data_IF_140164641286
#
_entry.id   IF_140164641286
#
_cell.length_a   1.000
_cell.length_b   1.000
_cell.length_c   1.000
_cell.angle_alpha   90.00
_cell.angle_beta   90.00
_cell.angle_gamma   90.00
#
_symmetry.space_group_name_H-M   'P 1'
#
loop_
_entity.id
_entity.type
_entity.pdbx_description
1 polymer ?
#
# COMPACT_ATOMS: atom_id res chain seq x y z
N UNK A 1 8.90 2.33 -28.38
CA UNK A 1 9.87 2.95 -27.34
C UNK A 1 10.15 1.47 -26.76
N UNK A 2 11.30 1.02 -27.28
CA UNK A 2 11.64 -0.44 -26.85
C UNK A 2 12.24 -0.01 -25.42
N UNK A 3 11.79 -0.91 -24.35
CA UNK A 3 11.90 -0.80 -23.01
C UNK A 3 13.19 -1.89 -23.02
N UNK A 4 14.60 -0.91 -22.83
CA UNK A 4 16.10 -2.11 -22.94
C UNK A 4 16.08 -2.21 -21.22
N UNK A 5 15.64 -3.03 -20.28
CA UNK A 5 15.95 -3.70 -19.25
C UNK A 5 17.77 -3.65 -19.30
N UNK A 6 18.54 -2.82 -18.89
CA UNK A 6 19.75 -2.99 -18.73
C UNK A 6 19.67 -4.24 -17.54
N UNK A 7 20.10 -5.18 -17.88
CA UNK A 7 20.49 -6.62 -16.79
C UNK A 7 21.78 -5.54 -16.01
N UNK A 8 21.52 -5.02 -15.30
CA UNK A 8 22.79 -4.67 -13.82
C UNK A 8 23.56 -6.09 -13.97
N UNK A 9 24.62 -6.30 -14.11
CA UNK A 9 25.69 -7.26 -13.82
C UNK A 9 25.23 -7.69 -12.48
N UNK A 10 24.69 -8.90 -12.32
CA UNK A 10 24.31 -10.09 -10.79
C UNK A 10 25.30 -9.74 -9.73
N UNK A 11 26.43 -8.93 -10.37
CA UNK A 11 27.36 -9.30 -9.20
C UNK A 11 27.80 -8.12 -8.44
N UNK A 12 26.74 -6.85 -9.00
CA UNK A 12 26.61 -4.98 -7.88
C UNK A 12 25.83 -5.20 -7.33
N UNK A 13 24.77 -5.98 -7.41
CA UNK A 13 23.32 -5.75 -6.50
C UNK A 13 23.82 -6.86 -5.00
N UNK A 14 24.90 -7.11 -4.72
CA UNK A 14 25.46 -7.54 -3.47
C UNK A 14 26.44 -6.65 -2.93
N UNK A 15 26.61 -5.98 -3.40
CA UNK A 15 27.36 -5.16 -2.72
C UNK A 15 27.25 -3.52 -2.53
N UNK A 16 26.47 -3.11 -4.11
CA UNK A 16 26.02 -1.52 -4.08
C UNK A 16 24.28 -1.63 -3.75
N UNK A 17 23.90 -0.85 -3.32
CA UNK A 17 22.34 -0.38 -3.66
C UNK A 17 22.27 0.22 -4.40
N UNK A 18 21.34 -0.26 -5.46
CA UNK A 18 21.18 -0.07 -6.53
C UNK A 18 19.79 0.17 -6.76
N UNK A 19 19.20 1.75 -6.91
CA UNK A 19 17.67 1.92 -6.90
C UNK A 19 17.06 2.07 -7.90
N UNK A 20 15.71 1.16 -8.67
CA UNK A 20 15.71 1.43 -9.94
C UNK A 20 15.20 2.86 -10.18
N UNK A 21 15.76 3.88 -11.21
CA UNK A 21 15.62 5.19 -11.21
C UNK A 21 13.68 4.84 -11.48
N UNK A 22 13.22 3.79 -12.45
CA UNK A 22 12.20 3.97 -12.61
C UNK A 22 10.67 3.64 -11.74
N UNK A 23 11.13 3.11 -10.76
CA UNK A 23 10.39 2.72 -9.90
C UNK A 23 10.58 3.22 -8.13
N UNK A 24 12.11 3.81 -8.14
CA UNK A 24 12.67 4.21 -6.74
C UNK A 24 12.70 6.25 -7.37
N UNK A 25 12.70 6.94 -7.97
CA UNK A 25 12.33 7.93 -8.03
C UNK A 25 11.41 8.62 -9.12
N UNK A 26 10.71 7.80 -10.01
CA UNK A 26 9.79 8.46 -10.94
C UNK A 26 8.76 8.16 -10.11
N UNK A 27 8.51 7.45 -9.81
CA UNK A 27 6.93 6.70 -9.23
C UNK A 27 6.92 6.98 -7.41
N UNK A 28 8.12 7.41 -6.88
CA UNK A 28 8.09 7.75 -5.57
C UNK A 28 7.37 9.02 -5.66
N UNK A 29 8.61 10.33 -6.61
CA UNK A 29 8.28 11.82 -6.54
C UNK A 29 6.88 11.89 -7.24
N UNK A 30 6.35 11.12 -8.40
CA UNK A 30 4.84 10.94 -8.58
C UNK A 30 3.63 10.72 -7.54
N UNK A 31 3.96 9.67 -7.24
CA UNK A 31 2.80 8.81 -5.73
C UNK A 31 3.14 10.00 -4.46
N UNK A 32 4.61 10.75 -4.08
CA UNK A 32 3.99 11.50 -3.41
C UNK A 32 3.25 12.64 -3.47
N UNK A 33 4.01 13.44 -4.10
CA UNK A 33 3.13 14.91 -5.19
C UNK A 33 1.92 14.59 -4.96
N UNK A 34 1.15 13.04 -5.66
CA UNK A 34 0.03 12.57 -5.96
C UNK A 34 -0.59 12.67 -4.77
N UNK A 35 -0.01 12.02 -3.94
CA UNK A 35 -0.91 11.36 -2.22
C UNK A 35 -0.81 12.89 -1.29
N UNK A 36 0.45 13.56 -1.67
CA UNK A 36 0.32 14.91 -0.59
C UNK A 36 -1.01 15.87 -1.59
N UNK A 37 -0.87 16.26 -2.81
CA UNK A 37 -2.02 16.76 -3.37
C UNK A 37 -3.17 16.31 -3.14
N UNK A 38 -3.65 15.34 -2.75
CA UNK A 38 -4.90 14.49 -3.04
C UNK A 38 -4.96 14.61 -1.26
N UNK A 39 -3.97 14.52 -0.42
CA UNK A 39 -4.08 14.93 1.30
C UNK A 39 -4.51 16.73 1.29
N UNK A 40 -3.91 17.52 0.76
CA UNK A 40 -3.99 18.55 0.90
C UNK A 40 -5.57 19.16 0.04
N UNK A 41 -5.70 18.86 -1.11
CA UNK A 41 -7.21 18.75 -1.58
C UNK A 41 -8.41 18.35 -0.67
N UNK A 42 -8.28 16.95 -0.18
CA UNK A 42 -8.91 16.59 0.90
C UNK A 42 -9.32 17.22 1.59
N UNK A 43 -8.26 18.20 2.72
CA UNK A 43 -8.25 19.02 3.36
C UNK A 43 -8.84 20.29 3.50
N UNK A 44 -8.61 21.07 2.06
CA UNK A 44 -9.18 22.06 1.48
C UNK A 44 -11.10 21.72 1.06
N UNK A 45 -11.36 20.69 1.17
CA UNK A 45 -12.38 20.83 0.30
C UNK A 45 -13.28 19.43 0.55
N UNK A 46 -13.98 19.74 2.25
CA UNK A 46 -14.48 19.08 3.49
C UNK A 46 -15.92 18.21 2.33
N UNK A 47 -16.43 19.21 1.09
CA UNK A 47 -17.59 18.60 0.87
C UNK A 47 -17.72 18.41 -0.81
N UNK A 48 -16.72 17.79 -1.17
CA UNK A 48 -16.62 17.35 -2.53
C UNK A 48 -16.65 16.37 -2.69
N UNK A 49 -17.63 15.35 -2.17
CA UNK A 49 -17.82 13.61 -2.45
C UNK A 49 -17.53 13.13 -3.87
N UNK A 50 -17.88 14.03 -4.90
CA UNK A 50 -16.93 13.72 -6.24
C UNK A 50 -15.87 13.23 -6.02
N UNK A 51 -15.18 14.51 -5.74
CA UNK A 51 -13.63 14.74 -5.89
C UNK A 51 -13.27 13.81 -5.10
N UNK A 52 -13.57 13.49 -4.02
CA UNK A 52 -12.83 12.63 -3.06
C UNK A 52 -13.30 11.16 -3.51
N UNK A 53 -14.29 10.49 -3.90
CA UNK A 53 -14.16 9.36 -4.59
C UNK A 53 -13.29 9.18 -5.95
N UNK A 54 -13.21 10.10 -6.85
CA UNK A 54 -12.40 10.03 -7.84
C UNK A 54 -11.08 9.81 -7.37
N UNK A 55 -10.48 10.47 -6.70
CA UNK A 55 -9.54 11.04 -5.82
C UNK A 55 -8.88 9.29 -5.23
N UNK A 56 -10.16 8.85 -4.36
CA UNK A 56 -9.63 7.38 -3.95
C UNK A 56 -9.14 5.84 -5.11
N UNK A 57 -10.75 6.23 -5.50
CA UNK A 57 -9.80 5.59 -7.10
C UNK A 57 -8.84 5.68 -7.62
N UNK A 58 -8.18 6.53 -7.80
CA UNK A 58 -7.29 6.77 -8.52
C UNK A 58 -5.99 5.96 -7.25
N UNK A 59 -6.04 6.31 -6.20
CA UNK A 59 -4.78 6.64 -5.30
C UNK A 59 -5.04 4.62 -5.11
N UNK A 60 -6.37 4.07 -5.04
CA UNK A 60 -6.26 2.16 -5.58
C UNK A 60 -5.63 1.91 -6.22
N UNK A 61 -5.83 2.64 -7.86
CA UNK A 61 -5.57 2.02 -9.00
C UNK A 61 -4.07 2.24 -8.85
N UNK A 62 -3.56 3.26 -8.24
CA UNK A 62 -1.89 3.79 -8.51
C UNK A 62 -1.05 2.91 -7.73
N UNK A 63 -1.77 2.38 -5.82
CA UNK A 63 -0.91 1.90 -5.24
C UNK A 63 -1.19 0.16 -5.51
N UNK A 64 -2.47 -0.28 -6.15
CA UNK A 64 -2.07 -1.71 -6.92
C UNK A 64 -0.97 -1.48 -7.93
N UNK A 65 -1.30 -0.81 -8.86
CA UNK A 65 -0.16 -0.44 -9.75
C UNK A 65 1.19 -0.74 -9.63
N UNK A 66 1.59 0.10 -8.56
CA UNK A 66 2.63 0.35 -7.66
C UNK A 66 3.15 -1.45 -7.28
N UNK A 67 2.06 -2.05 -6.50
CA UNK A 67 2.54 -3.62 -6.09
C UNK A 67 3.01 -4.33 -7.24
N UNK A 68 2.01 -4.10 -7.96
CA UNK A 68 1.97 -5.22 -9.60
C UNK A 68 3.48 -4.71 -9.80
N UNK A 69 3.64 -3.26 -10.50
CA UNK A 69 5.08 -3.48 -11.01
C UNK A 69 5.87 -3.71 -10.06
N UNK A 70 6.67 -3.20 -8.79
CA UNK A 70 7.34 -4.39 -7.84
C UNK A 70 7.49 -5.55 -7.78
N UNK A 71 6.18 -5.99 -7.79
CA UNK A 71 6.02 -7.45 -7.88
C UNK A 71 6.53 -8.10 -9.10
N UNK A 72 5.86 -7.78 -10.45
CA UNK A 72 6.78 -8.04 -11.23
C UNK A 72 8.58 -8.02 -11.90
N UNK A 73 9.23 -6.72 -11.02
CA UNK A 73 10.18 -6.37 -11.13
C UNK A 73 10.66 -7.66 -10.29
N UNK A 74 10.93 -7.64 -9.20
CA UNK A 74 10.90 -8.58 -8.20
C UNK A 74 11.30 -9.97 -9.36
N UNK A 75 9.97 -10.74 -9.84
CA UNK A 75 9.97 -12.21 -10.52
C UNK A 75 11.04 -11.63 -11.73
N UNK A 76 11.24 -10.83 -12.04
CA UNK A 76 11.90 -10.83 -13.54
C UNK A 76 13.91 -10.12 -13.73
N UNK A 77 13.69 -9.26 -12.42
CA UNK A 77 15.15 -8.52 -12.80
C UNK A 77 15.68 -8.47 -11.25
N UNK A 78 15.19 -9.10 -10.60
CA UNK A 78 15.64 -8.18 -8.77
C UNK A 78 15.03 -7.02 -8.79
N UNK A 79 14.96 -7.16 -7.30
CA UNK A 79 14.12 -5.93 -6.47
C UNK A 79 15.53 -5.67 -5.61
N UNK A 80 16.14 -4.84 -5.29
CA UNK A 80 16.78 -3.78 -4.14
C UNK A 80 15.19 -3.78 -2.85
N UNK A 81 16.30 -4.64 -1.75
CA UNK A 81 15.15 -3.95 -0.82
C UNK A 81 15.14 -2.87 -0.42
N UNK A 82 15.80 -1.77 -1.18
CA UNK A 82 14.93 -0.31 -0.43
C UNK A 82 13.92 -0.14 -1.62
N UNK A 83 13.76 -0.30 -2.81
CA UNK A 83 12.73 -0.54 -3.43
C UNK A 83 11.63 -1.09 -2.86
N UNK A 84 11.61 -2.35 -2.65
CA UNK A 84 10.34 -2.90 -1.49
C UNK A 84 10.08 -2.06 -0.75
N UNK A 85 10.65 -1.48 0.04
CA UNK A 85 10.43 -0.90 1.32
C UNK A 85 10.06 0.16 1.34
N UNK A 86 10.35 1.41 0.03
CA UNK A 86 9.74 2.77 -0.27
C UNK A 86 7.88 1.89 -0.73
N UNK A 87 8.27 0.98 -1.49
CA UNK A 87 6.53 0.43 -2.10
C UNK A 87 5.83 0.00 -1.30
N UNK A 88 6.76 -0.54 -0.12
CA UNK A 88 5.63 -1.14 1.45
C UNK A 88 5.11 0.02 2.14
N UNK A 89 5.66 1.42 2.19
CA UNK A 89 5.85 2.71 2.78
C UNK A 89 4.89 3.22 2.25
N UNK A 90 4.65 3.53 0.87
CA UNK A 90 3.66 4.68 -0.04
C UNK A 90 2.18 3.25 0.18
N UNK A 91 2.19 2.55 0.49
CA UNK A 91 1.06 1.58 -0.51
C UNK A 91 0.22 1.48 0.82
N UNK A 92 1.26 1.80 2.69
CA UNK A 92 0.27 1.74 3.93
C UNK A 92 0.07 3.09 4.06
N UNK A 93 0.84 3.71 3.50
CA UNK A 93 0.10 5.38 3.73
C UNK A 93 -1.28 5.24 3.05
N UNK A 94 -1.46 4.52 1.85
CA UNK A 94 -2.94 4.37 1.50
C UNK A 94 -3.83 3.66 2.00
N UNK A 95 -3.22 2.20 2.31
CA UNK A 95 -3.88 2.16 3.39
C UNK A 95 -4.55 2.52 4.93
N UNK A 96 -3.45 3.71 5.46
CA UNK A 96 -4.00 4.25 6.60
C UNK A 96 -5.12 5.22 5.76
N UNK A 97 -5.39 5.83 4.64
CA UNK A 97 -6.14 6.67 4.49
C UNK A 97 -7.60 5.59 3.76
N UNK A 98 -7.24 4.53 3.35
CA UNK A 98 -8.77 3.91 3.07
C UNK A 98 -9.45 3.37 4.82
N UNK A 99 -8.51 3.01 5.31
CA UNK A 99 -9.04 2.68 6.80
C UNK A 99 -9.86 3.67 7.51
N UNK A 100 -9.05 4.61 7.49
CA UNK A 100 -10.02 5.84 8.09
C UNK A 100 -11.03 6.67 7.80
N UNK A 101 -11.16 6.09 6.21
CA UNK A 101 -12.49 6.72 5.46
C UNK A 101 -13.22 5.54 4.99
N UNK A 102 -13.26 3.94 5.84
CA UNK A 102 -13.90 3.01 5.53
C UNK A 102 -15.31 3.60 5.35
N UNK A 103 -16.06 3.82 5.93
CA UNK A 103 -17.64 4.04 6.18
C UNK A 103 -17.84 4.84 5.04
N UNK A 104 -17.28 5.80 4.56
CA UNK A 104 -17.53 6.40 3.15
C UNK A 104 -17.35 5.69 2.13
N UNK A 105 -16.22 4.46 2.06
CA UNK A 105 -16.03 3.60 1.07
C UNK A 105 -16.48 2.65 0.88
N UNK A 106 -17.34 2.20 1.75
CA UNK A 106 -18.09 0.94 1.98
C UNK A 106 -19.04 1.88 1.42
N UNK A 107 -19.81 3.08 1.08
CA UNK A 107 -21.00 3.23 0.03
C UNK A 107 -21.07 3.58 -1.10
N UNK A 108 -19.58 3.01 -1.61
CA UNK A 108 -19.29 3.88 -2.70
C UNK A 108 -19.73 2.64 -4.49
N UNK A 109 -20.34 1.55 -3.89
CA UNK A 109 -20.90 0.95 -4.74
C UNK A 109 -19.45 -0.70 -4.94
N UNK A 110 -20.28 -1.64 -5.51
CA UNK A 110 -19.62 -3.01 -5.36
C UNK A 110 -18.03 -3.24 -5.97
N UNK A 111 -17.77 -2.67 -7.25
CA UNK A 111 -16.33 -2.27 -7.99
C UNK A 111 -15.76 -1.82 -6.73
N UNK A 112 -15.79 -0.94 -6.18
CA UNK A 112 -14.77 -0.31 -4.82
C UNK A 112 -14.14 -0.88 -3.93
N UNK A 113 -15.90 -2.04 -3.39
CA UNK A 113 -15.63 -3.29 -2.92
C UNK A 113 -14.16 -4.06 -3.52
N UNK A 114 -14.19 -4.37 -4.33
CA UNK A 114 -13.76 -5.16 -4.95
C UNK A 114 -12.30 -4.93 -4.96
N UNK A 115 -12.06 -3.89 -5.58
CA UNK A 115 -10.78 -2.93 -5.74
C UNK A 115 -10.13 -2.97 -4.58
N UNK A 116 -10.95 -2.63 -3.10
CA UNK A 116 -10.39 -2.69 -1.91
C UNK A 116 -9.90 -4.28 -1.37
N UNK A 117 -10.57 -4.85 -2.11
CA UNK A 117 -10.35 -6.56 -1.73
C UNK A 117 -8.74 -6.61 -2.14
N UNK A 118 -8.97 -7.04 -3.58
CA UNK A 118 -7.73 -6.50 -4.33
C UNK A 118 -6.47 -6.10 -4.19
N UNK A 119 -6.75 -5.20 -3.81
CA UNK A 119 -5.78 -4.07 -2.71
C UNK A 119 -4.92 -4.80 -1.84
N UNK A 120 -5.69 -4.70 -0.74
CA UNK A 120 -5.52 -5.47 0.47
C UNK A 120 -5.16 -7.01 0.81
N UNK A 121 -5.30 -7.64 -0.10
CA UNK A 121 -4.66 -8.70 -0.31
C UNK A 121 -3.39 -9.01 -0.53
N UNK A 122 -3.31 -7.79 -1.62
CA UNK A 122 -1.42 -7.57 -2.04
C UNK A 122 -1.21 -6.56 -2.23
N UNK A 123 -1.53 -6.16 -0.77
CA UNK A 123 -0.68 -5.40 -0.08
C UNK A 123 -0.54 -5.87 1.29
N UNK A 124 -0.94 -7.07 2.22
CA UNK A 124 -0.63 -7.90 2.89
C UNK A 124 0.36 -8.81 2.43
N UNK A 125 0.16 -9.41 0.77
CA UNK A 125 0.96 -10.34 0.48
C UNK A 125 2.35 -9.60 0.45
N UNK A 126 2.43 -8.54 -0.16
CA UNK A 126 3.63 -7.86 -0.68
C UNK A 126 4.21 -7.70 0.75
N UNK A 127 3.70 -7.08 1.62
CA UNK A 127 4.59 -6.85 2.80
C UNK A 127 5.17 -7.91 3.44
N UNK A 128 4.47 -8.93 3.57
CA UNK A 128 4.56 -10.25 4.07
C UNK A 128 5.96 -10.60 3.52
N UNK A 129 5.94 -10.48 2.01
CA UNK A 129 7.17 -11.20 1.06
C UNK A 129 8.72 -10.42 1.29
N UNK A 130 8.60 -8.90 1.33
CA UNK A 130 9.40 -7.89 1.74
C UNK A 130 10.20 -8.13 2.69
N UNK A 131 9.22 -8.26 4.18
CA UNK A 131 9.44 -8.45 4.98
C UNK A 131 10.03 -10.01 5.77
N UNK A 132 9.47 -10.55 5.05
CA UNK A 132 9.77 -12.29 5.34
C UNK A 132 10.95 -12.57 5.36
N UNK A 133 12.24 -11.94 4.41
CA UNK A 133 13.56 -12.51 4.07
C UNK A 133 14.42 -11.40 3.90
N UNK A 134 13.61 -9.68 4.90
CA UNK A 134 14.72 -8.94 4.45
C UNK A 134 16.17 -8.66 4.25
N UNK A 135 17.27 -9.55 4.94
CA UNK A 135 18.14 -9.66 4.77
C UNK A 135 18.82 -10.13 3.25
N UNK A 136 17.96 -11.16 2.63
CA UNK A 136 18.16 -11.78 1.71
C UNK A 136 17.23 -11.34 0.07
N UNK A 137 16.41 -10.79 0.89
CA UNK A 137 15.24 -10.18 -0.45
C UNK A 137 15.98 -9.36 -1.58
N UNK A 138 15.84 -10.14 -2.38
CA UNK A 138 16.01 -8.91 -4.00
C UNK A 138 17.39 -9.78 -4.54
N UNK A 139 17.70 -11.28 -3.66
CA UNK A 139 19.69 -11.33 -4.00
C UNK A 139 19.21 -12.84 -4.72
N UNK A 140 18.97 -12.89 -5.53
CA UNK A 140 19.29 -13.99 -6.55
C UNK A 140 21.07 -14.35 -7.15
N UNK A 141 21.19 -14.48 -5.66
CA UNK A 141 22.63 -15.23 -6.05
C UNK A 141 22.61 -16.68 -7.11
N UNK A 142 23.33 -16.46 -8.04
CA UNK A 142 23.80 -17.32 -9.46
C UNK A 142 24.18 -18.41 -8.19
N UNK A 143 23.70 -19.60 -8.76
CA UNK A 143 24.01 -20.98 -8.16
C UNK A 143 25.19 -21.44 -7.53
N UNK A 144 26.60 -20.24 -7.80
CA UNK A 144 27.98 -20.57 -7.00
C UNK A 144 28.34 -19.23 -6.12
N UNK A 145 27.36 -18.56 -5.71
CA UNK A 145 27.82 -17.48 -4.90
C UNK A 145 27.34 -17.83 -3.62
N UNK A 146 28.44 -17.79 -2.45
CA UNK A 146 27.17 -18.17 -0.91
C UNK A 146 26.91 -16.52 -0.50
N UNK A 147 26.07 -16.50 0.30
CA UNK A 147 24.61 -15.34 0.64
C UNK A 147 25.18 -14.99 1.56
N UNK A 148 26.56 -15.37 2.39
CA UNK A 148 26.90 -15.08 3.06
C UNK A 148 27.82 -13.98 3.07
N UNK A 149 27.94 -13.70 1.95
CA UNK A 149 29.07 -12.51 1.18
C UNK A 149 28.70 -11.25 0.39
N UNK A 150 27.02 -11.30 0.82
CA UNK A 150 26.53 -10.08 0.36
C UNK A 150 26.13 -8.89 1.23
N UNK A 151 26.43 -7.82 1.71
CA UNK A 151 26.71 -6.82 2.68
C UNK A 151 25.40 -5.66 2.43
N UNK A 152 24.89 -5.67 0.76
CA UNK A 152 23.91 -4.61 0.62
C UNK A 152 23.08 -4.44 1.57
N UNK A 153 22.04 -5.46 1.55
CA UNK A 153 21.04 -5.49 2.64
C UNK A 153 21.24 -4.94 3.78
N UNK A 154 22.44 -5.53 4.18
CA UNK A 154 22.70 -5.54 5.99
C UNK A 154 23.16 -4.16 6.44
N UNK A 155 23.86 -3.28 5.17
CA UNK A 155 24.17 -2.10 5.07
C UNK A 155 23.52 -0.65 4.92
N UNK A 156 22.00 -1.33 4.88
CA UNK A 156 20.72 -0.33 4.36
C UNK A 156 20.74 0.55 5.78
N UNK A 157 20.62 1.56 5.98
CA UNK A 157 20.31 2.62 6.80
C UNK A 157 19.35 3.04 6.89
N UNK A 158 18.04 3.31 7.40
CA UNK A 158 16.90 4.12 7.20
C UNK A 158 17.18 4.91 8.49
N UNK A 159 16.72 6.21 7.83
CA UNK A 159 17.10 7.79 9.27
C UNK A 159 15.54 7.83 8.95
N UNK A 160 15.30 7.29 10.39
CA UNK A 160 13.35 8.00 10.35
C UNK A 160 13.73 8.53 11.86
N UNK A 161 13.06 9.72 11.07
CA UNK A 161 12.80 10.77 12.80
C UNK A 161 14.41 11.52 13.11
N UNK A 162 15.53 11.37 12.42
CA UNK A 162 16.67 11.73 12.79
C UNK A 162 17.19 10.57 13.49
N UNK A 163 16.67 8.96 13.41
CA UNK A 163 17.02 7.99 14.33
C UNK A 163 17.56 6.86 13.24
N UNK A 164 19.00 6.33 13.17
CA UNK A 164 19.30 5.59 12.37
C UNK A 164 19.06 3.89 12.27
N UNK A 165 18.55 3.37 11.87
CA UNK A 165 17.77 2.41 11.61
C UNK A 165 17.95 0.80 11.09
N UNK A 166 18.73 0.07 11.54
CA UNK A 166 19.41 -0.88 9.80
C UNK A 166 17.95 -1.57 9.42
N UNK A 167 17.92 -1.88 8.23
CA UNK A 167 16.91 -2.62 7.08
C UNK A 167 16.54 -3.99 7.86
N UNK A 168 17.89 -4.73 8.57
CA UNK A 168 17.45 -6.21 8.74
C UNK A 168 17.80 -6.35 10.26
N UNK A 169 16.87 -5.36 10.91
CA UNK A 169 16.65 -5.11 12.50
C UNK A 169 15.08 -6.21 12.14
N UNK A 170 15.54 -7.08 13.44
CA UNK A 170 14.70 -8.34 13.85
C UNK A 170 13.71 -7.82 14.02
N UNK A 171 13.66 -6.70 15.33
CA UNK A 171 12.40 -5.91 15.76
C UNK A 171 11.41 -5.45 14.76
N UNK A 172 12.40 -5.09 13.95
CA UNK A 172 11.09 -4.10 12.82
C UNK A 172 10.58 -4.62 12.32
N UNK A 173 11.35 -5.94 11.62
CA UNK A 173 10.94 -7.21 11.08
C UNK A 173 9.80 -8.35 11.56
N UNK A 174 9.95 -8.27 12.92
CA UNK A 174 8.79 -8.64 13.76
C UNK A 174 7.62 -7.97 13.33
N UNK A 175 7.53 -6.82 14.11
CA UNK A 175 6.70 -5.76 14.13
C UNK A 175 6.14 -5.68 12.43
N UNK A 176 6.86 -5.43 11.30
CA UNK A 176 6.27 -5.24 10.18
C UNK A 176 5.61 -6.40 9.71
N UNK A 177 6.35 -7.52 10.20
CA UNK A 177 5.20 -8.76 9.70
C UNK A 177 4.08 -8.96 10.57
N UNK A 178 3.81 -8.79 11.83
CA UNK A 178 2.26 -8.86 12.80
C UNK A 178 1.37 -7.72 12.19
N UNK A 179 2.26 -6.61 11.72
CA UNK A 179 1.17 -5.09 11.08
C UNK A 179 0.67 -6.23 9.87
N UNK A 180 1.36 -6.15 8.73
CA UNK A 180 0.74 -6.84 7.51
C UNK A 180 -0.04 -8.35 7.84
N UNK A 181 0.45 -8.91 8.32
CA UNK A 181 -0.20 -10.42 8.77
C UNK A 181 -1.82 -10.08 9.50
N UNK A 182 -1.56 -9.59 10.58
CA UNK A 182 -2.69 -9.18 11.53
C UNK A 182 -3.74 -8.10 11.08
N UNK A 183 -3.22 -7.32 10.61
CA UNK A 183 -3.68 -5.61 10.00
C UNK A 183 -4.23 -6.27 8.07
N UNK A 184 -3.18 -6.73 7.74
CA UNK A 184 -3.38 -6.85 6.58
C UNK A 184 -4.25 -8.07 6.34
N UNK A 185 -3.91 -9.15 6.74
CA UNK A 185 -4.70 -10.54 7.02
C UNK A 185 -6.24 -9.86 7.33
N UNK A 186 -6.52 -9.46 8.49
CA UNK A 186 -8.30 -9.09 8.80
C UNK A 186 -8.95 -7.65 8.26
N UNK A 187 -8.14 -7.05 7.29
CA UNK A 187 -8.44 -6.24 6.63
C UNK A 187 -9.13 -6.67 5.21
N UNK A 188 -8.84 -7.87 4.54
CA UNK A 188 -8.55 -8.46 3.45
C UNK A 188 -9.99 -9.35 3.86
N UNK A 189 -9.42 -10.07 4.96
CA UNK A 189 -11.09 -11.12 5.06
C UNK A 189 -12.14 -10.19 5.12
N UNK A 190 -12.17 -8.97 6.05
CA UNK A 190 -13.41 -8.15 6.19
C UNK A 190 -14.11 -7.57 4.45
N UNK A 191 -13.07 -7.58 4.02
CA UNK A 191 -13.29 -7.00 2.58
C UNK A 191 -13.64 -7.70 1.45
N UNK A 192 -13.51 -8.94 1.67
CA UNK A 192 -13.64 -10.37 0.76
C UNK A 192 -15.23 -11.05 1.41
N UNK A 193 -15.45 -10.42 2.71
CA UNK A 193 -16.40 -10.78 3.20
C UNK A 193 -18.07 -9.74 2.63
N UNK A 194 -17.37 -8.81 2.63
CA UNK A 194 -18.36 -7.81 1.84
C UNK A 194 -18.28 -7.68 0.42
N UNK A 195 -17.75 -8.54 -0.07
CA UNK A 195 -17.59 -8.42 -1.42
C UNK A 195 -19.07 -9.83 -1.67
N UNK A 196 -18.38 -10.80 -1.06
CA UNK A 196 -19.41 -12.36 -1.06
C UNK A 196 -20.81 -12.15 -0.48
N UNK A 197 -20.93 -11.23 0.57
CA UNK A 197 -22.20 -10.76 0.99
C UNK A 197 -22.86 -9.91 -0.41
N UNK A 198 -22.28 -8.86 -0.80
CA UNK A 198 -23.31 -7.88 -2.30
C UNK A 198 -23.12 -8.71 -3.43
N UNK A 199 -22.30 -9.67 -3.45
CA UNK A 199 -22.44 -10.61 -4.56
C UNK A 199 -23.82 -11.77 -4.60
N UNK A 200 -24.35 -11.79 -3.25
CA UNK A 200 -25.40 -12.90 -2.65
C UNK A 200 -26.15 -12.42 -2.68
N UNK A 201 -26.29 -11.19 -2.25
CA UNK A 201 -27.78 -10.14 -2.41
C UNK A 201 -28.16 -9.93 -3.78
N UNK A 202 -26.88 -9.77 -4.83
CA UNK A 202 -27.19 -9.65 -5.81
C UNK A 202 -27.66 -10.96 -7.04
N UNK A 203 -27.24 -11.77 -6.74
CA UNK A 203 -28.11 -13.07 -7.06
C UNK A 203 -28.88 -13.22 -6.29
N UNK A 204 -29.78 -12.93 -5.10
CA UNK A 204 -30.78 -13.47 -4.44
C UNK A 204 -31.72 -12.61 -5.18
N UNK A 205 -31.76 -11.62 -5.25
CA UNK A 205 -32.64 -10.44 -5.20
C UNK A 205 -32.84 -9.51 -7.04
N UNK A 206 -31.71 -10.42 -8.09
CA UNK A 206 -32.04 -9.80 -9.12
C UNK A 206 -31.57 -8.39 -9.11
N UNK A 207 -31.05 -7.63 -10.51
CA UNK A 207 -30.64 -6.23 -10.71
C UNK A 207 -31.45 -5.14 -10.36
N UNK A 208 -32.77 -5.30 -10.41
CA UNK A 208 -33.88 -4.36 -10.54
C UNK A 208 -33.74 -3.53 -8.72
N UNK A 209 -33.81 -4.66 -7.15
CA UNK A 209 -33.93 -4.06 -6.22
C UNK A 209 -32.67 -2.91 -5.50
N UNK A 210 -31.57 -3.35 -6.54
CA UNK A 210 -30.07 -2.94 -6.32
C UNK A 210 -30.05 -1.59 -6.35
N UNK A 211 -31.37 -0.95 -7.18
CA UNK A 211 -31.40 0.41 -7.58
C UNK A 211 -31.96 1.53 -6.24
N UNK A 212 -33.00 0.61 -5.27
CA UNK A 212 -33.63 1.49 -4.18
C UNK A 212 -32.33 1.63 -3.03
N UNK A 213 -31.54 0.13 -2.81
CA UNK A 213 -30.24 0.55 -2.25
C UNK A 213 -29.35 1.67 -2.52
N UNK A 214 -29.63 1.93 -3.61
CA UNK A 214 -27.93 3.00 -3.74
C UNK A 214 -28.72 4.04 -3.77
N UNK A 215 -30.46 4.59 -3.73
CA UNK A 215 -30.74 5.45 -3.33
C UNK A 215 -30.87 5.92 -1.68
N UNK A 216 -31.02 4.94 -1.45
CA UNK A 216 -30.96 4.84 0.29
C UNK A 216 -29.76 4.93 0.81
N UNK A 217 -28.65 4.68 0.32
CA UNK A 217 -27.41 4.88 0.48
C UNK A 217 -26.72 6.16 0.25
N UNK A 218 -27.42 6.98 -1.05
CA UNK A 218 -26.94 8.02 -1.50
C UNK A 218 -27.89 9.36 -0.18
N UNK A 219 -28.95 8.96 0.29
CA UNK A 219 -29.68 9.48 1.08
C UNK A 219 -29.13 9.28 2.41
N UNK A 220 -28.22 8.30 2.84
CA UNK A 220 -27.62 8.60 4.06
C UNK A 220 -26.18 9.30 4.04
N UNK A 221 -25.51 9.27 2.74
CA UNK A 221 -24.46 10.61 2.28
C UNK A 221 -24.86 11.71 2.32
N UNK A 222 -25.71 12.24 2.62
CA UNK A 222 -26.45 13.69 2.93
C UNK A 222 -26.17 14.12 4.66
N UNK A 223 -26.55 12.93 5.09
CA UNK A 223 -27.05 12.94 6.66
C UNK A 223 -25.95 12.66 7.25
N UNK A 224 -24.80 12.20 6.68
CA UNK A 224 -23.49 11.98 8.05
C UNK A 224 -22.10 12.94 7.57
N UNK A 225 -22.33 13.73 6.38
CA UNK A 225 -21.27 14.43 5.98
C UNK A 225 -20.80 15.67 7.24
N UNK A 226 -20.66 15.23 8.06
CA UNK A 226 -20.54 16.06 9.35
C UNK A 226 -20.20 15.38 10.24
N UNK A 227 -18.87 15.09 10.18
CA UNK A 227 -17.87 14.56 11.85
C UNK A 227 -16.89 14.01 11.28
N UNK A 228 -15.68 13.88 11.01
CA UNK A 228 -14.47 13.41 11.53
C UNK A 228 -13.43 13.58 11.39
N UNK A 229 -13.14 15.09 10.76
CA UNK A 229 -11.36 15.49 11.30
C UNK A 229 -10.53 14.84 12.46
N UNK A 230 -11.60 14.25 13.20
CA UNK A 230 -10.74 13.44 14.65
C UNK A 230 -9.95 12.90 14.74
N UNK A 231 -10.28 12.12 13.72
CA UNK A 231 -8.94 10.83 13.97
C UNK A 231 -7.72 11.06 13.20
N UNK A 232 -7.00 12.09 11.93
CA UNK A 232 -6.14 12.38 11.28
C UNK A 232 -5.54 12.93 12.68
N UNK A 233 -6.09 13.70 13.53
CA UNK A 233 -4.99 14.42 14.93
C UNK A 233 -4.65 12.85 15.63
N UNK A 234 -4.98 11.82 15.85
CA UNK A 234 -4.85 10.77 16.86
C UNK A 234 -3.59 10.05 16.09
N UNK A 235 -3.50 9.71 14.73
CA UNK A 235 -2.35 9.18 14.14
C UNK A 235 -1.18 10.09 14.42
N UNK A 236 -1.09 11.29 14.32
CA UNK A 236 0.10 12.56 14.32
C UNK A 236 0.26 12.16 16.14
N UNK A 237 -0.64 12.20 16.78
CA UNK A 237 -0.86 12.52 18.31
C UNK A 237 0.00 11.45 18.62
N UNK A 238 -0.21 9.58 17.85
CA UNK A 238 0.51 9.05 18.49
C UNK A 238 1.59 8.38 18.18
N UNK A 239 1.65 8.83 16.82
CA UNK A 239 3.36 9.39 16.57
C UNK A 239 4.20 10.03 17.23
N UNK A 240 3.55 11.19 17.73
CA UNK A 240 4.24 12.29 17.96
C UNK A 240 4.83 12.03 19.75
N UNK A 241 4.13 10.86 20.18
CA UNK A 241 4.07 10.53 21.48
C UNK A 241 5.00 9.35 21.58
N UNK A 242 5.27 8.43 20.46
CA UNK A 242 6.21 7.40 20.80
C UNK A 242 7.58 7.86 20.39
N UNK A 243 8.11 9.21 20.44
CA UNK A 243 9.14 9.81 20.24
C UNK A 243 9.45 10.27 21.72
N UNK A 244 9.29 9.99 23.10
CA UNK A 244 9.53 10.41 24.46
C UNK A 244 10.24 8.92 25.07
#
# INVERSE_FOLDING_TARGET
MSFVCQSSDVTDMCYAVSSNPDISVRLSIRSHKQTELINVASSFMPNNNLAFRDSARTTYITSFALIASSVVQWKHGGLSLFDGIISTMLTSLMTVFVTTNYRYIQTLGASIQIASFLFTTFWCYWGIQVWSRSSSFGLETPENVPITDCTANVDTIFVVFGASISGTNNGIRIFALLVFSALGGFLSIRAGWCVVENLWHYWKHGGANTKEYNVEATVMREEYGDGKAFYFLICSYIFSNLSG
#
